data_IF_179604377655
#
_entry.id   IF_179604377655
#
_cell.length_a   1.000
_cell.length_b   1.000
_cell.length_c   1.000
_cell.angle_alpha   90.00
_cell.angle_beta   90.00
_cell.angle_gamma   90.00
#
_symmetry.space_group_name_H-M   'P 1'
#
loop_
_entity.id
_entity.type
_entity.pdbx_description
1 polymer ?
#
# COMPACT_ATOMS: atom_id res chain seq x y z
N UNK A 1 4.86 0.44 -16.11
CA UNK A 1 3.57 0.00 -16.74
C UNK A 1 3.09 -0.23 -15.89
N UNK A 2 1.37 0.18 -15.02
CA UNK A 2 1.04 0.00 -14.10
C UNK A 2 -0.34 -0.98 -14.83
N UNK A 3 -0.54 -1.98 -14.03
CA UNK A 3 -1.44 -3.45 -14.43
C UNK A 3 -2.84 -3.05 -14.05
N UNK A 4 -2.79 -2.66 -12.75
CA UNK A 4 -4.02 -1.94 -11.67
C UNK A 4 -5.01 -2.02 -12.62
N UNK A 5 -6.19 -2.32 -12.78
CA UNK A 5 -7.04 -2.08 -13.80
C UNK A 5 -6.99 -2.66 -15.25
N UNK A 6 -6.04 -2.87 -15.54
CA UNK A 6 -6.02 -3.59 -16.94
C UNK A 6 -7.28 -5.41 -16.57
N UNK A 7 -8.12 -5.04 -18.05
CA UNK A 7 -8.73 -5.89 -18.00
C UNK A 7 -8.83 -6.94 -19.38
N UNK A 8 -8.08 -6.14 -20.48
CA UNK A 8 -8.23 -6.47 -21.71
C UNK A 8 -6.72 -6.45 -21.88
N UNK A 9 -6.51 -8.45 -22.53
CA UNK A 9 -5.59 -8.80 -23.27
C UNK A 9 -4.77 -7.77 -24.07
N UNK A 10 -5.46 -7.32 -24.48
CA UNK A 10 -4.79 -6.07 -25.98
C UNK A 10 -4.31 -5.07 -25.61
N UNK A 11 -4.19 -4.78 -24.30
CA UNK A 11 -3.28 -3.71 -23.88
C UNK A 11 -2.10 -3.98 -23.17
N UNK A 12 -1.78 -5.44 -23.53
CA UNK A 12 -0.47 -6.56 -23.43
C UNK A 12 0.33 -6.19 -24.64
N UNK A 13 -0.78 -7.03 -25.69
CA UNK A 13 -0.09 -7.77 -26.97
C UNK A 13 -1.00 -6.38 -27.89
N UNK A 14 -1.36 -5.57 -27.72
CA UNK A 14 -1.56 -4.57 -28.84
C UNK A 14 -3.31 -5.26 -29.52
N UNK A 15 -4.06 -4.02 -30.21
CA UNK A 15 -5.00 -4.22 -31.00
C UNK A 15 -4.47 -4.71 -32.68
N UNK A 16 -5.28 -5.79 -32.80
CA UNK A 16 -5.24 -5.94 -34.62
C UNK A 16 -5.38 -4.72 -35.59
N UNK A 17 -5.11 -4.73 -36.36
CA UNK A 17 -4.97 -3.28 -37.21
C UNK A 17 -6.02 -3.46 -38.16
N UNK A 18 -7.05 -4.11 -37.85
CA UNK A 18 -8.33 -4.32 -38.69
C UNK A 18 -9.03 -3.22 -38.08
N UNK A 19 -9.17 -3.00 -36.57
CA UNK A 19 -9.84 -1.89 -35.90
C UNK A 19 -9.42 -0.35 -35.85
N UNK A 20 -10.61 0.04 -36.01
CA UNK A 20 -10.39 1.36 -35.80
C UNK A 20 -9.75 2.59 -34.80
N UNK A 21 -9.03 2.52 -34.74
CA UNK A 21 -7.93 3.02 -33.75
C UNK A 21 -6.78 2.15 -32.82
N UNK A 22 -6.51 0.78 -33.52
CA UNK A 22 -5.57 -0.11 -32.95
C UNK A 22 -4.18 0.42 -33.23
N UNK A 23 -3.43 -0.11 -31.84
CA UNK A 23 -2.10 0.39 -31.65
C UNK A 23 -1.35 -0.67 -30.99
N UNK A 24 -0.05 -0.99 -31.06
CA UNK A 24 0.80 -2.26 -30.09
C UNK A 24 0.14 -1.63 -28.55
N UNK A 25 0.46 -2.73 -28.05
CA UNK A 25 0.63 -3.08 -26.71
C UNK A 25 1.12 -2.24 -26.00
N UNK A 26 0.96 -1.97 -24.69
CA UNK A 26 2.07 -1.63 -24.23
C UNK A 26 3.60 -1.78 -23.76
N UNK A 27 3.69 -3.26 -24.04
CA UNK A 27 5.00 -3.49 -23.72
C UNK A 27 5.79 -3.05 -24.78
N UNK A 28 5.40 -3.13 -26.05
CA UNK A 28 6.20 -2.20 -27.72
C UNK A 28 6.55 -0.96 -27.21
N UNK A 29 5.43 -0.54 -26.44
CA UNK A 29 5.29 1.17 -27.10
C UNK A 29 6.11 1.85 -25.84
N UNK A 30 6.02 1.08 -24.70
CA UNK A 30 7.17 1.71 -23.53
C UNK A 30 9.08 0.91 -23.90
N UNK A 31 9.07 -0.10 -24.55
CA UNK A 31 10.50 -0.45 -24.94
C UNK A 31 10.24 0.64 -26.19
N UNK A 32 9.61 0.95 -27.28
CA UNK A 32 9.90 2.32 -28.29
C UNK A 32 10.17 3.16 -27.64
N UNK A 33 9.84 3.81 -26.29
CA UNK A 33 9.78 5.30 -25.71
C UNK A 33 11.27 4.94 -25.19
N UNK A 34 12.06 3.94 -24.03
CA UNK A 34 12.92 3.66 -23.80
C UNK A 34 14.48 3.80 -24.74
N UNK A 35 14.25 2.99 -25.90
CA UNK A 35 15.27 3.07 -27.26
C UNK A 35 16.13 2.41 -26.21
N UNK A 36 15.83 1.12 -25.65
CA UNK A 36 16.64 0.17 -25.44
C UNK A 36 16.28 -1.48 -25.38
N UNK A 37 17.19 -1.77 -25.93
CA UNK A 37 16.54 -3.42 -25.77
C UNK A 37 16.70 -4.37 -24.74
N UNK A 38 17.28 -3.87 -23.93
CA UNK A 38 17.48 -4.97 -22.67
C UNK A 38 17.05 -3.40 -21.12
N UNK A 39 15.85 -2.84 -21.48
CA UNK A 39 15.49 -2.07 -19.75
C UNK A 39 15.29 -2.86 -18.76
N UNK A 40 15.29 -2.59 -17.67
CA UNK A 40 14.56 -3.20 -16.61
C UNK A 40 13.06 -2.66 -16.86
N UNK A 41 12.68 -3.54 -16.87
CA UNK A 41 10.50 -3.05 -17.10
C UNK A 41 9.95 -3.41 -15.75
N UNK A 42 9.29 -2.02 -15.30
CA UNK A 42 8.33 -2.46 -14.00
C UNK A 42 7.17 -2.64 -14.28
N UNK A 43 6.37 -3.66 -13.85
CA UNK A 43 4.99 -4.22 -13.98
C UNK A 43 4.20 -3.96 -12.97
N UNK A 44 3.67 -3.04 -12.06
CA UNK A 44 3.14 -2.54 -10.97
C UNK A 44 1.72 -2.67 -10.51
N UNK A 45 1.92 -3.27 -9.94
CA UNK A 45 0.44 -3.58 -9.16
C UNK A 45 -0.44 -5.01 -10.14
N UNK A 46 0.09 -5.91 -10.39
CA UNK A 46 0.08 -7.53 -11.10
C UNK A 46 -1.02 -8.34 -10.31
N UNK A 47 -1.30 -8.09 -9.10
CA UNK A 47 -2.70 -8.94 -8.34
C UNK A 47 -3.84 -7.98 -8.37
N UNK A 48 -3.60 -6.72 -9.30
CA UNK A 48 -4.94 -6.29 -9.92
C UNK A 48 -5.52 -5.99 -10.95
N UNK A 49 -4.67 -7.16 -11.75
CA UNK A 49 -5.36 -7.49 -13.02
C UNK A 49 -6.70 -8.52 -12.61
N UNK A 50 -7.71 -8.23 -13.82
CA UNK A 50 -8.62 -8.77 -13.95
C UNK A 50 -9.38 -9.52 -15.19
N UNK A 51 -9.54 -10.73 -14.99
CA UNK A 51 -10.27 -11.46 -16.30
C UNK A 51 -11.64 -11.15 -16.78
N UNK A 52 -12.12 -10.55 -17.61
CA UNK A 52 -13.53 -10.14 -18.33
C UNK A 52 -13.70 -10.94 -19.40
N UNK A 53 -14.76 -10.63 -20.23
CA UNK A 53 -15.19 -11.27 -21.52
C UNK A 53 -14.44 -10.53 -22.41
N UNK A 54 -13.44 -9.54 -22.27
CA UNK A 54 -12.38 -9.00 -23.30
C UNK A 54 -10.94 -9.82 -23.48
N UNK A 55 -11.08 -11.00 -22.50
CA UNK A 55 -9.27 -11.25 -22.61
C UNK A 55 -9.07 -11.77 -20.94
N UNK A 56 -7.65 -12.18 -20.91
CA UNK A 56 -7.33 -12.52 -19.92
C UNK A 56 -5.74 -11.68 -20.08
N UNK A 57 -5.94 -10.46 -19.05
CA UNK A 57 -4.55 -10.57 -19.03
C UNK A 57 -3.12 -11.12 -18.72
N UNK A 58 -3.69 -11.69 -17.56
CA UNK A 58 -2.46 -13.02 -16.82
C UNK A 58 -2.25 -13.96 -17.98
N UNK A 59 -2.92 -14.53 -19.11
CA UNK A 59 -2.18 -15.16 -19.93
C UNK A 59 -1.58 -14.51 -20.89
N UNK A 60 -1.60 -13.32 -21.48
CA UNK A 60 -0.34 -12.65 -21.97
C UNK A 60 0.65 -12.07 -21.17
N UNK A 61 0.87 -12.23 -20.00
CA UNK A 61 1.77 -11.82 -19.57
C UNK A 61 2.56 -13.02 -19.11
N UNK A 62 2.08 -14.28 -18.86
CA UNK A 62 3.03 -15.26 -19.70
C UNK A 62 3.23 -15.57 -20.30
N UNK A 63 3.24 -15.37 -21.76
CA UNK A 63 3.80 -15.41 -22.75
C UNK A 63 5.21 -14.68 -22.73
N UNK A 64 4.86 -13.21 -21.95
CA UNK A 64 6.42 -12.05 -21.94
C UNK A 64 7.25 -12.73 -20.58
N UNK A 65 6.48 -13.41 -19.86
CA UNK A 65 7.72 -13.46 -18.95
C UNK A 65 7.97 -15.05 -18.35
N UNK A 66 7.93 -15.43 -19.79
CA UNK A 66 8.15 -17.37 -19.86
C UNK A 66 9.24 -16.82 -20.38
N UNK A 67 10.62 -17.73 -20.15
CA UNK A 67 11.76 -17.72 -21.14
C UNK A 67 11.60 -18.43 -22.01
N UNK A 68 10.73 -19.34 -22.37
CA UNK A 68 10.77 -20.46 -23.52
C UNK A 68 10.37 -19.44 -24.55
N UNK A 69 9.11 -19.07 -24.32
CA UNK A 69 8.41 -18.07 -25.42
C UNK A 69 8.86 -16.79 -25.20
N UNK A 70 9.21 -15.64 -24.52
CA UNK A 70 9.03 -14.37 -24.48
C UNK A 70 10.41 -13.94 -26.21
N UNK A 71 11.39 -14.93 -26.16
CA UNK A 71 12.16 -14.76 -27.23
C UNK A 71 11.16 -14.28 -29.07
N UNK A 72 9.74 -15.03 -28.82
CA UNK A 72 9.35 -14.53 -30.00
C UNK A 72 7.71 -14.31 -29.31
N UNK A 73 8.09 -12.80 -28.69
CA UNK A 73 6.30 -12.47 -28.47
C UNK A 73 5.68 -11.99 -29.39
N UNK A 74 4.73 -11.80 -30.01
CA UNK A 74 3.68 -11.86 -30.69
C UNK A 74 2.87 -10.46 -30.66
N UNK A 75 2.53 -9.62 -31.07
CA UNK A 75 2.79 -8.05 -30.84
C UNK A 75 1.35 -8.11 -31.82
N UNK A 76 0.02 -8.38 -31.54
CA UNK A 76 -1.06 -8.56 -32.31
C UNK A 76 -1.33 -7.37 -33.73
N UNK A 77 -0.76 -6.04 -33.40
CA UNK A 77 -0.46 -4.92 -34.03
C UNK A 77 0.58 -5.27 -34.89
N UNK A 78 1.55 -5.49 -34.83
CA UNK A 78 2.85 -5.31 -35.38
C UNK A 78 3.22 -6.71 -36.18
N UNK A 79 2.37 -7.96 -35.87
CA UNK A 79 2.39 -8.87 -36.49
C UNK A 79 4.03 -9.69 -36.71
N UNK A 80 5.12 -9.41 -35.88
CA UNK A 80 5.87 -10.03 -36.06
C UNK A 80 6.30 -10.36 -34.83
N UNK A 81 7.14 -11.01 -34.75
CA UNK A 81 8.14 -11.81 -33.35
C UNK A 81 9.08 -10.62 -33.11
N UNK A 82 9.05 -10.63 -31.94
CA UNK A 82 9.77 -9.56 -31.18
C UNK A 82 10.53 -10.19 -29.59
N UNK A 83 11.85 -9.97 -29.40
CA UNK A 83 12.23 -11.15 -28.53
C UNK A 83 13.19 -9.71 -27.41
N UNK A 84 12.01 -10.39 -26.63
CA UNK A 84 12.22 -9.94 -25.35
C UNK A 84 13.08 -10.66 -24.20
N UNK A 85 13.97 -11.36 -24.52
CA UNK A 85 14.63 -12.42 -23.88
C UNK A 85 15.93 -11.42 -23.16
N UNK A 86 15.99 -10.33 -23.51
CA UNK A 86 17.09 -9.41 -22.88
C UNK A 86 16.35 -8.69 -21.60
N UNK A 87 15.33 -8.32 -21.62
CA UNK A 87 14.42 -7.24 -20.41
C UNK A 87 14.58 -8.09 -19.46
N UNK A 88 14.84 -7.21 -17.85
CA UNK A 88 14.81 -7.36 -16.97
C UNK A 88 12.95 -7.04 -16.71
N UNK A 89 12.57 -8.46 -15.91
CA UNK A 89 11.12 -7.91 -15.66
C UNK A 89 11.28 -7.96 -14.00
N UNK A 90 10.56 -6.97 -13.23
CA UNK A 90 10.35 -6.64 -12.02
C UNK A 90 8.77 -6.04 -11.88
N UNK A 91 7.88 -6.81 -11.22
CA UNK A 91 6.69 -6.95 -10.91
C UNK A 91 6.50 -6.74 -9.11
N UNK A 92 5.40 -5.56 -9.03
CA UNK A 92 4.92 -5.33 -7.47
C UNK A 92 3.44 -5.99 -7.31
N UNK A 93 3.06 -6.63 -6.08
CA UNK A 93 2.35 -7.03 -5.94
C UNK A 93 2.20 -6.54 -4.10
N UNK A 94 0.61 -6.24 -3.62
CA UNK A 94 -0.07 -6.18 -2.48
C UNK A 94 -0.10 -7.62 -2.00
N UNK A 95 -0.83 -8.46 -2.44
CA UNK A 95 -1.03 -9.83 -2.28
C UNK A 95 -0.28 -10.98 -3.09
N UNK A 96 -0.70 -12.18 -2.89
CA UNK A 96 -0.20 -13.04 -3.51
C UNK A 96 -1.11 -14.10 -4.11
N UNK A 97 -2.42 -13.27 -3.98
CA UNK A 97 -3.72 -13.83 -5.04
C UNK A 97 -2.97 -13.39 -6.47
N UNK A 98 -2.61 -14.18 -7.24
CA UNK A 98 -1.94 -13.64 -8.28
C UNK A 98 -2.07 -15.52 -8.93
N UNK A 99 -2.53 -15.85 -10.25
CA UNK A 99 -2.42 -17.19 -10.69
C UNK A 99 -1.28 -17.51 -10.75
N UNK A 100 -1.31 -19.16 -10.02
CA UNK A 100 0.48 -19.79 -9.81
C UNK A 100 0.86 -20.21 -11.09
N UNK A 101 0.32 -20.11 -12.35
CA UNK A 101 1.28 -20.02 -13.54
C UNK A 101 1.95 -19.03 -13.40
N UNK A 102 1.10 -17.61 -13.21
CA UNK A 102 2.70 -16.70 -12.99
C UNK A 102 3.46 -16.42 -11.99
N UNK A 103 3.06 -17.24 -10.68
CA UNK A 103 4.38 -17.16 -9.88
C UNK A 103 4.77 -18.24 -9.75
N UNK A 104 5.01 -19.29 -10.68
CA UNK A 104 5.76 -20.38 -10.80
C UNK A 104 7.29 -19.44 -11.94
N UNK A 105 6.67 -18.32 -12.46
CA UNK A 105 7.73 -17.73 -13.63
C UNK A 105 8.23 -16.71 -13.12
N UNK A 106 8.45 -16.80 -11.27
CA UNK A 106 8.94 -15.11 -10.36
C UNK A 106 9.45 -16.18 -9.87
N UNK A 107 10.23 -15.09 -9.15
CA UNK A 107 11.07 -15.27 -8.45
C UNK A 107 10.52 -14.43 -7.17
N UNK A 108 9.85 -15.00 -5.58
CA UNK A 108 9.01 -14.33 -4.71
C UNK A 108 10.07 -13.56 -3.51
N UNK A 109 9.99 -11.67 -3.93
CA UNK A 109 10.62 -11.29 -3.01
C UNK A 109 10.07 -11.07 -1.67
N UNK A 110 9.57 -11.22 -0.70
CA UNK A 110 8.49 -10.60 0.34
C UNK A 110 8.94 -9.50 1.37
N UNK A 111 8.46 -8.33 1.12
CA UNK A 111 8.84 -7.07 2.17
C UNK A 111 7.83 -7.00 3.34
N UNK A 112 8.31 -7.08 4.36
CA UNK A 112 7.53 -7.01 5.48
C UNK A 112 7.08 -5.73 5.32
N UNK A 113 6.28 -5.69 6.36
CA UNK A 113 5.87 -3.82 6.61
C UNK A 113 6.52 -3.50 7.82
N UNK A 114 6.59 -2.47 7.88
CA UNK A 114 7.45 -1.34 9.21
C UNK A 114 7.18 -1.76 10.52
N UNK A 115 7.80 -2.33 11.65
CA UNK A 115 7.38 -1.92 12.89
C UNK A 115 7.92 -0.32 13.15
N UNK A 116 6.87 -0.08 14.54
CA UNK A 116 6.80 1.17 15.17
C UNK A 116 8.09 2.35 15.10
N UNK A 117 9.25 1.37 15.72
CA UNK A 117 10.19 2.10 15.70
C UNK A 117 11.61 2.15 14.43
N UNK A 118 10.72 1.30 13.06
CA UNK A 118 11.34 1.67 11.75
C UNK A 118 10.77 2.75 11.18
N UNK A 119 8.89 3.14 11.50
CA UNK A 119 8.37 4.05 11.25
C UNK A 119 8.47 5.47 11.37
N UNK A 120 9.14 5.32 12.52
CA UNK A 120 9.37 6.51 14.03
C UNK A 120 10.67 7.09 12.83
N UNK A 121 11.75 6.36 12.54
CA UNK A 121 13.10 6.98 11.99
C UNK A 121 12.69 7.00 10.64
N UNK A 122 11.96 6.56 10.41
CA UNK A 122 11.58 7.21 8.29
C UNK A 122 10.94 8.30 8.34
N UNK A 123 10.16 8.30 9.69
CA UNK A 123 9.39 9.82 10.07
C UNK A 123 10.57 10.82 10.20
N UNK A 124 11.41 10.68 11.09
CA UNK A 124 12.18 11.50 11.40
C UNK A 124 13.01 12.38 10.44
N UNK A 125 13.88 11.24 9.37
CA UNK A 125 14.89 11.43 8.53
C UNK A 125 14.35 11.31 7.60
N UNK A 126 13.29 11.31 6.84
CA UNK A 126 12.82 11.49 5.88
C UNK A 126 11.37 12.25 5.20
N UNK A 127 10.41 12.05 6.09
CA UNK A 127 9.00 12.35 5.99
C UNK A 127 8.82 13.93 5.88
N UNK A 128 9.43 13.91 7.53
CA UNK A 128 9.44 14.83 8.39
C UNK A 128 10.13 16.39 7.29
N UNK A 129 11.15 16.19 7.61
CA UNK A 129 12.12 16.92 6.15
C UNK A 129 11.64 17.40 5.17
N UNK A 130 11.03 16.08 4.36
CA UNK A 130 10.52 16.08 2.71
C UNK A 130 9.18 17.25 3.08
N UNK A 131 8.33 17.13 3.95
CA UNK A 131 7.49 17.79 4.31
C UNK A 131 7.11 19.00 4.64
N UNK A 132 8.25 19.53 5.17
CA UNK A 132 8.59 20.60 5.77
C UNK A 132 9.12 21.71 4.77
N UNK A 133 10.19 21.32 3.66
CA UNK A 133 10.07 21.45 2.21
C UNK A 133 9.43 22.04 1.44
N UNK A 134 8.29 20.54 1.29
CA UNK A 134 7.21 20.77 0.47
C UNK A 134 6.08 21.76 0.78
N UNK A 135 5.73 22.20 1.75
CA UNK A 135 5.22 22.94 2.68
C UNK A 135 5.95 24.81 3.32
N UNK A 136 7.15 24.97 2.43
CA UNK A 136 7.55 25.99 3.03
C UNK A 136 8.06 26.57 3.96
N UNK A 137 8.10 25.25 5.31
CA UNK A 137 8.50 25.26 6.81
C UNK A 137 9.89 25.20 7.02
N UNK A 138 10.46 26.05 8.18
CA UNK A 138 11.53 25.58 7.92
C UNK A 138 11.72 25.28 9.34
N UNK A 139 12.83 24.36 9.76
CA UNK A 139 12.90 23.93 11.09
C UNK A 139 12.74 24.31 12.19
N UNK A 140 12.29 26.14 12.47
CA UNK A 140 12.51 26.26 13.41
C UNK A 140 10.75 26.70 13.53
N UNK A 141 9.97 26.78 12.80
CA UNK A 141 8.45 27.41 12.47
C UNK A 141 7.82 26.03 12.39
N UNK A 142 8.40 25.04 12.58
CA UNK A 142 7.82 23.23 12.63
C UNK A 142 8.75 22.67 13.87
N UNK A 143 8.10 22.16 15.48
CA UNK A 143 8.82 21.49 15.92
C UNK A 143 8.24 20.01 16.28
N UNK A 144 8.31 19.03 15.76
CA UNK A 144 7.71 18.12 15.81
C UNK A 144 8.61 17.00 15.94
N UNK A 145 8.71 16.41 17.52
CA UNK A 145 9.29 15.55 18.54
C UNK A 145 9.28 14.23 18.41
N UNK A 146 10.10 13.52 18.89
CA UNK A 146 9.88 11.91 18.45
C UNK A 146 8.60 11.55 19.24
N UNK A 147 8.08 11.90 20.45
CA UNK A 147 7.16 11.49 21.08
C UNK A 147 5.42 12.13 20.49
N UNK A 148 5.33 12.73 19.78
CA UNK A 148 4.46 12.96 19.25
C UNK A 148 4.83 12.34 17.99
N UNK A 149 5.49 12.18 17.33
CA UNK A 149 5.56 11.49 15.64
C UNK A 149 5.24 9.82 16.41
N UNK A 150 5.76 9.24 17.38
CA UNK A 150 4.92 8.33 18.26
C UNK A 150 3.26 8.01 18.43
N UNK A 151 3.26 8.79 19.14
CA UNK A 151 1.44 9.21 19.03
C UNK A 151 0.67 9.13 17.44
N UNK A 152 1.18 9.96 16.44
CA UNK A 152 0.79 10.11 15.43
C UNK A 152 0.64 8.37 14.47
N UNK A 153 1.66 7.76 14.47
CA UNK A 153 2.33 6.55 14.45
C UNK A 153 1.11 5.57 15.20
N UNK A 154 0.75 5.31 16.47
CA UNK A 154 0.26 4.78 17.34
C UNK A 154 -1.62 5.08 17.21
N UNK A 155 -1.95 6.04 17.43
CA UNK A 155 -3.31 6.96 17.55
C UNK A 155 -3.59 7.40 16.10
N UNK A 156 -3.04 7.41 14.81
CA UNK A 156 -3.82 8.27 13.80
C UNK A 156 -3.25 7.31 12.33
N UNK A 157 -2.68 6.29 12.55
CA UNK A 157 -2.49 5.80 11.66
C UNK A 157 -2.23 3.82 12.00
N UNK A 158 -2.34 3.10 10.94
CA UNK A 158 -3.29 1.96 10.85
C UNK A 158 -2.39 0.99 9.71
N UNK A 159 -1.33 1.12 9.46
CA UNK A 159 -0.71 0.67 7.74
C UNK A 159 0.68 0.05 7.87
N UNK A 160 1.16 -1.02 7.20
CA UNK A 160 2.00 -1.93 6.74
C UNK A 160 2.71 -1.14 6.17
N UNK A 161 2.81 0.00 5.99
CA UNK A 161 4.01 1.00 4.89
C UNK A 161 4.02 2.61 5.89
N UNK A 162 3.79 3.33 5.60
CA UNK A 162 4.18 4.66 5.81
C UNK A 162 3.14 5.90 5.35
N UNK A 163 2.40 5.21 4.07
CA UNK A 163 1.51 6.66 3.16
C UNK A 163 0.40 7.51 4.24
N UNK A 164 -0.21 6.57 4.91
CA UNK A 164 -0.69 7.18 5.99
C UNK A 164 -0.19 8.22 6.70
N UNK A 165 1.00 7.95 7.50
CA UNK A 165 1.94 8.74 8.57
C UNK A 165 2.41 9.96 7.18
N UNK A 166 3.09 9.38 6.15
CA UNK A 166 3.14 10.48 5.60
C UNK A 166 2.34 11.85 5.14
N UNK A 167 0.71 11.32 4.98
CA UNK A 167 -0.55 12.39 4.73
C UNK A 167 -0.79 12.78 6.06
N UNK A 168 -0.55 12.12 7.68
CA UNK A 168 -1.17 12.92 9.12
C UNK A 168 -0.01 14.05 8.91
N UNK A 169 1.50 13.52 9.00
CA UNK A 169 2.49 14.52 8.83
C UNK A 169 1.74 16.06 8.04
N UNK A 170 1.53 15.67 6.52
CA UNK A 170 1.12 16.43 5.92
C UNK A 170 0.08 17.59 6.04
N UNK A 171 -0.89 16.84 6.96
CA UNK A 171 -1.76 17.48 7.33
C UNK A 171 -1.63 18.50 8.62
N UNK A 172 -0.39 18.58 9.35
CA UNK A 172 -0.10 18.87 10.49
C UNK A 172 0.68 20.37 10.07
N UNK A 173 1.65 19.78 8.86
CA UNK A 173 2.32 21.09 8.43
C UNK A 173 1.50 22.00 7.63
N UNK A 174 0.25 21.52 7.04
CA UNK A 174 -0.59 22.62 6.23
C UNK A 174 -1.71 23.15 7.79
N UNK A 175 -1.37 22.78 8.87
CA UNK A 175 -2.07 23.34 10.17
C UNK A 175 -1.12 25.15 10.61
N UNK A 176 -0.26 24.08 10.89
CA UNK A 176 1.24 24.85 11.11
C UNK A 176 1.30 26.26 9.70
N UNK A 177 1.59 26.00 8.55
CA UNK A 177 1.33 27.06 7.68
C UNK A 177 0.28 27.84 7.96
N UNK A 178 -1.00 27.52 7.82
CA UNK A 178 -2.35 28.31 8.28
C UNK A 178 -1.88 28.86 9.84
N UNK A 179 -1.48 28.84 10.50
CA UNK A 179 -1.38 29.24 11.65
C UNK A 179 -0.36 30.48 11.47
N UNK A 180 0.68 29.81 11.11
CA UNK A 180 1.74 31.63 10.87
C UNK A 180 1.29 32.33 10.04
N UNK A 181 0.52 31.72 8.89
CA UNK A 181 -0.34 32.87 8.43
C UNK A 181 -1.02 34.34 8.60
N UNK A 182 -2.06 33.14 9.56
CA UNK A 182 -3.27 33.92 10.10
C UNK A 182 -2.60 34.99 11.54
N UNK A 183 -1.44 34.89 12.06
CA UNK A 183 -0.88 34.84 13.34
C UNK A 183 0.59 35.70 13.25
N UNK A 184 1.20 36.84 12.84
CA UNK A 184 2.35 37.16 12.52
C UNK A 184 3.31 37.42 13.83
N UNK A 185 2.61 37.33 15.40
CA UNK A 185 3.61 37.02 16.07
C UNK A 185 3.78 35.65 16.49
N UNK A 186 3.89 34.53 15.73
CA UNK A 186 4.14 33.45 16.35
C UNK A 186 5.30 32.86 14.73
N UNK A 187 6.48 32.86 15.79
CA UNK A 187 7.38 32.13 15.00
C UNK A 187 7.98 30.99 14.62
N UNK A 188 7.38 29.74 15.40
CA UNK A 188 7.10 28.19 15.45
C UNK A 188 6.05 27.88 16.25
N UNK A 189 5.80 26.85 16.17
CA UNK A 189 4.94 26.04 16.40
C UNK A 189 5.41 24.46 16.89
N UNK A 190 5.55 24.43 18.18
CA UNK A 190 5.97 23.04 18.45
C UNK A 190 4.75 22.21 18.88
N UNK A 191 4.52 21.36 18.07
CA UNK A 191 3.68 19.94 18.19
C UNK A 191 3.83 18.56 19.40
N UNK A 192 3.29 19.08 20.05
CA UNK A 192 3.04 17.69 21.10
C UNK A 192 1.95 16.83 21.28
N UNK A 193 2.50 15.88 21.86
CA UNK A 193 1.17 14.97 22.13
C UNK A 193 0.00 15.66 22.95
N UNK A 194 -0.02 16.67 23.74
CA UNK A 194 -1.26 17.56 24.08
C UNK A 194 -2.02 18.01 23.20
N UNK A 195 -1.51 18.60 22.32
CA UNK A 195 -1.44 19.71 21.32
C UNK A 195 -2.06 18.90 20.48
N UNK A 196 -1.22 17.88 19.76
CA UNK A 196 -1.60 16.70 18.83
C UNK A 196 -3.02 16.64 17.72
N UNK A 197 -4.41 16.81 19.09
CA UNK A 197 -5.22 16.79 18.79
C UNK A 197 -6.14 17.75 17.70
N UNK A 198 -5.73 18.87 18.06
CA UNK A 198 -5.86 20.48 17.78
C UNK A 198 -5.45 19.88 16.21
N UNK A 199 -4.44 19.40 15.36
CA UNK A 199 -3.69 19.23 14.03
C UNK A 199 -4.52 17.99 13.45
N UNK A 200 -4.52 17.05 14.79
CA UNK A 200 -5.15 15.89 13.40
C UNK A 200 -6.76 15.30 14.01
N UNK A 201 -7.15 16.23 15.14
CA UNK A 201 -8.51 15.84 15.49
C UNK A 201 -8.55 14.71 16.36
N UNK A 202 -9.69 14.30 17.30
CA UNK A 202 -10.03 12.73 18.06
C UNK A 202 -8.92 11.66 17.06
N UNK A 203 -7.83 11.01 18.35
CA UNK A 203 -7.47 10.08 18.18
C UNK A 203 -8.60 8.68 17.15
N UNK A 204 -8.16 8.31 16.04
CA UNK A 204 -8.70 7.07 15.57
C UNK A 204 -8.65 5.89 16.00
N UNK A 205 -6.91 5.35 16.92
CA UNK A 205 -6.70 4.06 17.25
C UNK A 205 -6.63 4.56 18.63
N UNK A 206 -6.65 3.60 19.10
CA UNK A 206 -6.53 3.38 20.89
C UNK A 206 -5.61 2.29 20.71
N UNK A 207 -4.51 2.30 21.39
CA UNK A 207 -3.91 1.10 21.55
C UNK A 207 -4.39 0.54 23.15
N UNK A 208 -5.08 -0.26 22.80
CA UNK A 208 -5.59 -1.29 23.93
C UNK A 208 -5.03 -1.66 24.73
N UNK A 209 -4.29 -1.01 25.70
CA UNK A 209 -3.47 -1.78 26.76
C UNK A 209 -4.54 -2.86 26.92
N UNK A 210 -3.90 -3.94 27.12
CA UNK A 210 -4.58 -4.88 28.17
C UNK A 210 -5.01 -4.36 29.14
N UNK A 211 -6.47 -4.14 29.19
CA UNK A 211 -7.29 -3.43 30.94
C UNK A 211 -6.75 -4.39 32.09
N UNK A 212 -6.18 -3.66 33.02
CA UNK A 212 -5.24 -4.08 34.13
C UNK A 212 -6.41 -4.59 35.21
N UNK A 213 -7.63 -4.73 34.94
CA UNK A 213 -8.47 -5.57 36.16
C UNK A 213 -9.12 -6.50 35.09
N UNK A 214 -9.10 -7.43 36.54
CA UNK A 214 -9.34 -8.64 36.23
C UNK A 214 -10.90 -8.81 36.07
N UNK A 215 -11.38 -9.53 35.25
CA UNK A 215 -13.10 -9.60 35.15
C UNK A 215 -13.53 -10.92 34.64
N UNK A 216 -14.45 -11.21 35.43
CA UNK A 216 -14.93 -13.00 34.99
C UNK A 216 -15.70 -12.71 33.17
N UNK A 217 -15.00 -13.76 32.54
CA UNK A 217 -15.99 -13.46 31.63
C UNK A 217 -15.03 -12.68 30.22
N UNK A 218 -13.81 -12.38 31.09
CA UNK A 218 -13.24 -11.58 30.09
C UNK A 218 -11.49 -12.50 29.56
N UNK A 219 -11.02 -12.31 28.13
CA UNK A 219 -10.37 -12.81 28.12
C UNK A 219 -9.65 -12.16 26.52
N UNK A 220 -8.25 -11.99 27.32
CA UNK A 220 -7.31 -11.26 25.71
C UNK A 220 -6.66 -11.92 25.40
N UNK A 221 -6.78 -11.93 23.69
CA UNK A 221 -6.28 -12.47 22.89
C UNK A 221 -5.25 -11.61 21.99
N UNK A 222 -4.51 -12.58 21.58
CA UNK A 222 -3.49 -12.04 20.82
C UNK A 222 -3.88 -12.61 19.04
N UNK A 223 -4.05 -11.35 18.06
CA UNK A 223 -4.29 -11.34 16.69
C UNK A 223 -3.16 -11.05 15.84
N UNK A 224 -2.43 -11.89 15.17
CA UNK A 224 -1.66 -11.05 13.96
C UNK A 224 -2.05 -10.63 12.64
N UNK A 225 -1.85 -9.33 12.70
CA UNK A 225 -2.81 -9.10 11.60
C UNK A 225 -1.71 -8.23 10.61
N UNK A 226 -1.96 -7.95 9.12
CA UNK A 226 -1.07 -7.20 8.62
C UNK A 226 -0.25 -5.93 8.57
N UNK A 227 -0.82 -5.07 9.77
CA UNK A 227 0.08 -4.44 10.41
C UNK A 227 0.58 -4.49 11.76
N UNK A 228 0.77 -5.83 11.88
CA UNK A 228 1.22 -6.17 13.83
C UNK A 228 0.51 -7.00 14.29
N UNK A 229 1.01 -7.37 15.33
CA UNK A 229 0.32 -8.25 16.44
C UNK A 229 -0.95 -7.17 17.17
N UNK A 230 -2.22 -7.59 17.43
CA UNK A 230 -3.00 -7.17 18.22
C UNK A 230 -3.34 -7.60 19.19
N UNK A 231 -3.79 -6.86 20.36
CA UNK A 231 -4.59 -7.75 21.38
C UNK A 231 -5.96 -7.44 21.21
N UNK A 232 -6.73 -8.20 21.34
CA UNK A 232 -8.46 -8.63 21.12
C UNK A 232 -9.07 -9.02 22.17
N UNK A 233 -9.89 -7.99 23.01
CA UNK A 233 -10.14 -8.19 24.06
C UNK A 233 -11.53 -9.05 23.91
N UNK A 234 -12.09 -10.76 24.02
CA UNK A 234 -12.81 -11.73 23.74
C UNK A 234 -13.80 -11.21 25.26
N UNK A 235 -15.09 -11.17 25.57
CA UNK A 235 -15.76 -11.10 26.64
C UNK A 235 -17.38 -11.88 26.28
N UNK A 236 -17.67 -12.52 27.29
CA UNK A 236 -18.26 -13.08 27.26
C UNK A 236 -19.57 -13.14 28.60
N UNK A 237 -20.28 -13.04 28.22
CA UNK A 237 -21.87 -13.53 29.11
C UNK A 237 -22.47 -14.21 28.63
N UNK A 238 -23.57 -14.65 30.25
CA UNK A 238 -24.13 -16.18 30.15
C UNK A 238 -25.32 -15.49 30.26
N UNK A 239 -26.27 -16.06 29.82
CA UNK A 239 -27.79 -15.82 29.81
C UNK A 239 -28.77 -16.64 30.43
N UNK A 240 -30.14 -16.48 30.94
CA UNK A 240 -30.80 -17.66 30.68
C UNK A 240 -31.70 -17.68 29.16
N UNK A 241 -31.38 -19.33 28.73
CA UNK A 241 -31.56 -19.60 27.52
C UNK A 241 -32.00 -20.88 26.80
N UNK A 242 -32.14 -21.20 25.88
CA UNK A 242 -31.85 -22.65 25.05
C UNK A 242 -30.38 -23.55 24.97
N UNK A 243 -29.38 -22.88 25.85
CA UNK A 243 -28.50 -22.98 25.07
C UNK A 243 -27.97 -23.16 23.99
N UNK A 244 -28.08 -21.54 23.08
CA UNK A 244 -27.43 -21.59 22.00
C UNK A 244 -25.70 -20.55 22.08
N UNK A 245 -24.87 -20.82 21.83
CA UNK A 245 -24.03 -19.88 21.58
C UNK A 245 -24.00 -18.78 20.17
N UNK A 246 -24.10 -17.63 20.50
CA UNK A 246 -24.08 -16.66 19.76
C UNK A 246 -22.73 -16.28 19.93
N UNK A 247 -22.14 -15.43 18.71
CA UNK A 247 -20.96 -14.42 18.53
C UNK A 247 -21.11 -13.34 17.50
N UNK A 248 -20.92 -12.28 18.20
CA UNK A 248 -20.85 -10.89 17.73
C UNK A 248 -19.61 -10.28 17.35
N UNK A 249 -19.52 -9.35 16.65
CA UNK A 249 -18.19 -8.76 16.59
C UNK A 249 -17.26 -8.67 15.25
N UNK A 250 -16.29 -8.54 14.71
CA UNK A 250 -15.67 -8.61 13.18
C UNK A 250 -14.39 -9.68 13.80
N UNK A 251 -15.18 -10.98 13.28
CA UNK A 251 -14.71 -12.43 13.64
C UNK A 251 -14.30 -12.36 12.04
N UNK A 252 -13.10 -12.69 11.99
CA UNK A 252 -11.85 -13.04 11.05
C UNK A 252 -12.39 -14.78 10.91
N UNK A 253 -12.36 -15.43 9.47
CA UNK A 253 -12.42 -16.80 9.22
C UNK A 253 -11.40 -18.16 10.16
N UNK A 254 -10.41 -17.30 10.44
CA UNK A 254 -9.41 -17.73 11.43
C UNK A 254 -9.49 -17.86 13.01
N UNK A 255 -11.60 -17.18 13.29
CA UNK A 255 -11.62 -17.15 14.98
C UNK A 255 -12.67 -18.07 15.31
N UNK A 256 -13.13 -18.33 13.92
CA UNK A 256 -14.52 -19.62 14.08
C UNK A 256 -13.58 -20.71 13.76
#
# INVERSE_FOLDING_TARGET
MALGGVRDEAEIRGHRRTYIGSMPGKIIQNLTKTGSRNPLFLLDEVDKMAMDFRGDPASALLEVLDPEQNHAFNDHYLEVDFDLSEVMFVATANTLDIPAALLDRMEVIRLAGYIEDEKLRIAERHIVPKQREKHGLSDAELILGEASLRQVIQSYTREAGVRNLEREIAKICRKVVKRLALDSSLTGIEVTPENLADFLGVPRFRHELAEQDDAVGRVTGLAWTEVGGELLTIETAVVPGKGKLIHTGSLCEVLL
#
